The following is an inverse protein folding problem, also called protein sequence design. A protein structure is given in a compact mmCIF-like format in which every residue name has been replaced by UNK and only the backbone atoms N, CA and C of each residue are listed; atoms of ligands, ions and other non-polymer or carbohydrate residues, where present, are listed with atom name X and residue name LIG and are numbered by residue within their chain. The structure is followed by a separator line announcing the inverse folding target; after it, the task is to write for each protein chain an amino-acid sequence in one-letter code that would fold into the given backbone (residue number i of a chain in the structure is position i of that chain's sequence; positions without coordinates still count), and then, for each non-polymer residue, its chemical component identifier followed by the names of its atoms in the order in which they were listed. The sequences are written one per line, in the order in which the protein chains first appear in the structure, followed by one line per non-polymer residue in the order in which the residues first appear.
data_IF_292169592044
#
_entry.id   IF_292169592044
#
_cell.length_a   1.000
_cell.length_b   1.000
_cell.length_c   1.000
_cell.angle_alpha   90.00
_cell.angle_beta   90.00
_cell.angle_gamma   90.00
#
_symmetry.space_group_name_H-M   'P 1'
#
loop_
_entity.id
_entity.type
_entity.pdbx_description
1 polymer ?
#
# COMPACT_ATOMS: atom_id res chain seq x y z
N UNK A 1 1.64 12.44 -40.85
CA UNK A 1 2.80 12.73 -40.04
C UNK A 1 3.12 14.04 -39.54
N UNK A 2 2.78 14.83 -40.41
CA UNK A 2 3.13 16.52 -39.47
C UNK A 2 1.98 16.66 -38.74
N UNK A 3 0.43 16.19 -38.77
CA UNK A 3 -0.16 16.64 -37.84
C UNK A 3 -0.44 16.05 -37.03
N UNK A 4 0.12 15.06 -36.27
CA UNK A 4 0.53 14.07 -35.52
C UNK A 4 1.52 14.77 -34.99
N UNK A 5 3.07 15.10 -35.26
CA UNK A 5 3.76 16.30 -34.48
C UNK A 5 3.17 17.38 -33.86
N UNK A 6 2.80 18.18 -34.76
CA UNK A 6 2.26 19.11 -34.80
C UNK A 6 1.15 19.59 -33.33
N UNK A 7 0.67 18.25 -33.19
CA UNK A 7 -0.51 17.77 -31.97
C UNK A 7 0.45 17.29 -30.87
N UNK A 8 1.07 16.93 -31.01
CA UNK A 8 2.02 16.74 -29.66
C UNK A 8 2.96 17.67 -29.30
N UNK A 9 3.43 19.12 -30.38
CA UNK A 9 4.21 19.77 -30.16
C UNK A 9 3.53 20.80 -29.54
N UNK A 10 2.01 21.41 -29.89
CA UNK A 10 0.88 21.82 -29.21
C UNK A 10 0.74 21.60 -27.92
N UNK A 11 0.89 20.24 -27.45
CA UNK A 11 0.20 19.28 -26.38
C UNK A 11 1.45 19.36 -25.41
N UNK A 12 2.67 19.56 -25.80
CA UNK A 12 3.70 19.69 -25.01
C UNK A 12 3.99 21.09 -24.71
N UNK A 13 3.35 22.11 -24.74
CA UNK A 13 3.25 23.93 -24.59
C UNK A 13 2.35 24.08 -24.07
N UNK A 14 1.70 23.13 -24.07
CA UNK A 14 0.08 23.41 -23.16
C UNK A 14 -0.08 22.65 -21.61
N UNK A 15 0.66 22.04 -21.48
CA UNK A 15 1.41 21.50 -19.96
C UNK A 15 2.08 21.73 -19.40
N UNK A 16 2.95 23.08 -19.91
CA UNK A 16 3.78 24.19 -19.14
C UNK A 16 3.22 25.11 -18.61
N UNK A 17 1.52 25.44 -18.62
CA UNK A 17 0.68 26.02 -17.49
C UNK A 17 -0.25 25.61 -17.10
N UNK A 18 -0.49 24.28 -16.70
CA UNK A 18 -1.45 23.13 -16.16
C UNK A 18 -1.37 23.60 -14.77
N UNK A 19 -2.69 24.31 -14.22
CA UNK A 19 -3.11 24.80 -12.69
C UNK A 19 -3.42 23.06 -11.96
N UNK A 20 -2.72 23.45 -11.04
CA UNK A 20 -3.30 22.46 -10.03
C UNK A 20 -4.17 22.96 -8.93
N UNK A 21 -5.66 21.95 -8.66
CA UNK A 21 -6.42 22.52 -7.39
C UNK A 21 -6.11 21.71 -5.74
N UNK A 22 -5.74 22.85 -4.91
CA UNK A 22 -5.09 21.80 -3.73
C UNK A 22 -6.71 21.74 -3.04
N UNK A 23 -6.89 21.44 -1.53
CA UNK A 23 -7.96 20.91 -0.29
C UNK A 23 -8.63 22.42 -0.49
N UNK A 24 -7.72 23.35 -0.25
CA UNK A 24 -8.35 24.58 0.15
C UNK A 24 -9.30 25.46 -0.78
N UNK A 25 -8.96 24.71 -2.14
CA UNK A 25 -9.64 25.42 -3.49
C UNK A 25 -8.68 26.58 -3.95
N UNK A 26 -7.87 26.59 -3.43
CA UNK A 26 -6.97 27.64 -4.43
C UNK A 26 -6.09 26.52 -5.76
N UNK A 27 -5.48 27.39 -6.68
CA UNK A 27 -4.83 26.88 -7.26
C UNK A 27 -3.28 27.23 -7.80
N UNK A 28 -2.60 26.43 -8.02
CA UNK A 28 -1.17 26.61 -8.17
C UNK A 28 -0.91 26.02 -9.61
N UNK A 29 0.30 26.53 -10.22
CA UNK A 29 0.89 26.01 -11.25
C UNK A 29 1.45 24.16 -10.94
N UNK A 30 1.25 23.72 -11.91
CA UNK A 30 1.77 22.27 -11.63
C UNK A 30 3.36 22.25 -12.06
N UNK A 31 4.00 21.96 -10.50
CA UNK A 31 5.21 21.64 -10.74
C UNK A 31 5.77 20.20 -11.64
N UNK A 32 6.45 20.35 -13.08
CA UNK A 32 6.62 19.32 -13.51
C UNK A 32 8.54 18.82 -13.21
N UNK A 33 9.32 19.68 -12.55
CA UNK A 33 10.37 19.38 -12.27
C UNK A 33 10.37 18.09 -11.11
N UNK A 34 9.36 18.79 -10.16
CA UNK A 34 9.32 17.77 -9.05
C UNK A 34 8.43 16.33 -9.47
N UNK A 35 7.40 16.64 -10.29
CA UNK A 35 6.72 15.32 -11.14
C UNK A 35 8.00 14.32 -11.54
N UNK A 36 8.57 14.83 -12.47
CA UNK A 36 9.85 14.21 -12.64
C UNK A 36 10.28 13.57 -12.03
N UNK A 37 11.28 13.78 -11.03
CA UNK A 37 12.26 13.71 -10.08
C UNK A 37 11.11 12.43 -9.31
N UNK A 38 9.87 12.70 -8.79
CA UNK A 38 9.21 11.65 -8.16
C UNK A 38 8.97 10.37 -9.09
N UNK A 39 8.82 10.58 -10.42
CA UNK A 39 8.32 10.05 -11.34
C UNK A 39 9.87 8.68 -11.06
N UNK A 40 11.08 9.39 -11.62
CA UNK A 40 12.60 8.67 -11.78
C UNK A 40 12.85 8.08 -10.67
N UNK A 41 12.06 8.48 -9.21
CA UNK A 41 12.39 7.76 -8.40
C UNK A 41 11.88 6.46 -7.81
N UNK A 42 10.33 6.34 -8.36
CA UNK A 42 9.86 5.05 -8.39
C UNK A 42 10.64 4.19 -9.80
N UNK A 43 11.39 4.78 -10.66
CA UNK A 43 11.95 3.98 -11.71
C UNK A 43 13.25 3.40 -11.29
N UNK A 44 13.35 4.08 -10.41
CA UNK A 44 15.05 3.40 -9.51
C UNK A 44 15.36 2.31 -9.45
N UNK A 45 16.41 1.56 -9.90
CA UNK A 45 17.29 0.19 -10.15
C UNK A 45 16.63 -0.69 -10.59
N UNK A 46 15.38 0.10 -11.56
CA UNK A 46 14.26 -1.38 -12.26
C UNK A 46 15.17 -0.59 -13.57
N UNK A 47 15.65 -1.85 -14.25
CA UNK A 47 16.02 -2.33 -15.95
C UNK A 47 14.70 -2.25 -16.29
N UNK A 48 15.57 -1.37 -18.07
CA UNK A 48 14.37 -1.09 -19.00
C UNK A 48 12.71 -0.42 -19.00
N UNK A 49 13.07 0.01 -17.81
CA UNK A 49 11.70 1.13 -17.42
C UNK A 49 12.27 2.55 -17.73
N UNK A 50 11.79 3.28 -18.32
CA UNK A 50 11.66 4.48 -18.50
C UNK A 50 11.02 5.71 -17.88
N UNK A 51 11.12 6.53 -17.51
CA UNK A 51 10.53 7.61 -16.13
C UNK A 51 10.32 8.70 -17.35
N UNK A 52 10.63 8.73 -18.57
CA UNK A 52 10.24 9.99 -19.47
C UNK A 52 8.91 9.62 -20.03
N UNK A 53 8.89 7.99 -20.13
CA UNK A 53 7.47 7.37 -20.64
C UNK A 53 6.04 7.38 -20.15
N UNK A 54 6.52 7.22 -18.98
CA UNK A 54 5.73 7.35 -17.95
C UNK A 54 5.07 8.78 -17.45
N UNK A 55 5.84 9.42 -17.34
CA UNK A 55 6.08 11.20 -17.16
C UNK A 55 5.36 11.97 -18.58
N UNK A 56 5.24 11.43 -19.94
CA UNK A 56 4.57 11.70 -21.32
C UNK A 56 3.03 11.12 -21.13
N UNK A 57 2.86 10.12 -20.43
CA UNK A 57 1.51 8.83 -20.21
C UNK A 57 0.65 9.98 -19.23
N UNK A 58 1.68 10.01 -18.63
CA UNK A 58 0.89 10.97 -17.04
C UNK A 58 0.34 12.03 -17.76
N UNK A 59 1.53 13.07 -18.15
CA UNK A 59 0.86 14.47 -19.29
C UNK A 59 -0.15 14.15 -19.73
N UNK A 60 -0.46 13.16 -20.52
CA UNK A 60 -1.66 13.11 -21.61
C UNK A 60 -2.93 12.92 -20.85
N UNK A 61 -2.68 12.70 -19.30
CA UNK A 61 -4.09 12.44 -18.74
C UNK A 61 -4.44 13.04 -17.74
N UNK A 62 -3.59 14.64 -17.47
CA UNK A 62 -3.61 15.41 -16.91
C UNK A 62 -4.96 16.56 -17.28
N UNK A 63 -5.54 17.29 -16.98
CA UNK A 63 -6.63 18.48 -17.73
C UNK A 63 -5.74 19.82 -16.33
N UNK A 64 -6.52 20.61 -16.50
CA UNK A 64 -6.58 22.01 -16.01
C UNK A 64 -7.14 22.50 -15.34
N UNK A 65 -6.81 22.19 -13.81
CA UNK A 65 -7.76 22.32 -12.39
C UNK A 65 -7.77 20.90 -11.81
N UNK A 66 -7.15 20.44 -12.64
CA UNK A 66 -7.26 18.90 -11.43
C UNK A 66 -6.68 19.18 -10.52
N UNK A 67 -7.45 18.31 -9.32
CA UNK A 67 -7.08 18.13 -7.79
C UNK A 67 -5.65 17.54 -7.64
N UNK A 68 -4.55 17.97 -6.73
CA UNK A 68 -3.44 17.34 -6.43
C UNK A 68 -3.80 16.04 -6.26
N UNK A 69 -4.18 15.74 -5.03
CA UNK A 69 -4.88 14.08 -4.93
C UNK A 69 -5.02 13.34 -6.34
N UNK A 70 -5.53 13.73 -7.36
CA UNK A 70 -5.77 13.13 -8.71
C UNK A 70 -4.72 12.62 -9.58
N UNK A 71 -3.42 13.23 -9.19
CA UNK A 71 -2.69 13.80 -9.94
C UNK A 71 -1.65 11.63 -9.72
N UNK A 72 -1.60 11.45 -8.77
CA UNK A 72 -0.96 10.30 -8.41
C UNK A 72 -1.95 8.97 -8.39
N UNK A 73 -3.28 9.35 -8.87
CA UNK A 73 -4.23 8.19 -9.67
C UNK A 73 -3.94 8.34 -10.73
N UNK A 74 -3.71 9.98 -11.39
CA UNK A 74 -3.14 9.56 -12.70
C UNK A 74 -2.05 9.09 -13.24
N UNK A 75 -1.08 9.04 -12.83
CA UNK A 75 0.38 8.19 -12.90
C UNK A 75 0.36 6.68 -12.52
N UNK A 76 -0.22 6.49 -11.21
CA UNK A 76 -0.72 5.09 -11.18
C UNK A 76 -1.32 4.45 -12.36
N UNK A 77 -2.43 5.15 -13.47
CA UNK A 77 -3.02 4.71 -14.51
C UNK A 77 -1.75 4.85 -15.69
N UNK A 78 -1.22 5.72 -15.92
CA UNK A 78 0.17 6.14 -16.71
C UNK A 78 0.99 4.77 -16.81
N UNK A 79 1.54 4.31 -15.44
CA UNK A 79 2.37 3.99 -15.30
C UNK A 79 2.01 2.10 -15.81
N UNK A 80 0.57 1.84 -15.15
CA UNK A 80 -0.14 0.43 -15.34
C UNK A 80 -0.40 0.40 -16.99
N UNK A 81 -0.27 1.16 -17.56
CA UNK A 81 -0.73 1.25 -19.32
C UNK A 81 0.43 0.20 -19.33
N UNK A 82 1.93 1.04 -19.09
CA UNK A 82 3.00 0.61 -20.28
C UNK A 82 3.52 -1.07 -19.43
N UNK A 83 3.24 -1.47 -18.84
CA UNK A 83 3.34 -2.66 -18.04
C UNK A 83 3.03 -3.91 -19.33
N UNK A 84 2.34 -3.52 -20.51
CA UNK A 84 2.06 -4.28 -21.83
C UNK A 84 3.42 -4.39 -22.16
N UNK A 85 4.11 -3.39 -22.18
CA UNK A 85 5.13 -2.96 -23.18
C UNK A 85 6.79 -3.64 -22.48
N UNK A 86 6.66 -3.61 -20.66
CA UNK A 86 7.86 -4.01 -20.26
C UNK A 86 7.06 -4.63 -18.96
N UNK A 87 6.76 -5.89 -18.57
CA UNK A 87 6.65 -6.28 -17.41
C UNK A 87 7.26 -5.51 -15.92
N UNK A 88 8.33 -5.05 -16.02
CA UNK A 88 9.32 -4.34 -14.88
C UNK A 88 8.65 -2.85 -14.43
N UNK A 89 7.60 -2.80 -15.43
CA UNK A 89 6.47 -1.05 -14.98
C UNK A 89 5.50 -1.46 -13.99
N UNK A 90 5.18 -2.65 -13.93
CA UNK A 90 4.48 -3.05 -12.81
C UNK A 90 4.88 -3.13 -11.26
N UNK A 91 6.41 -2.47 -11.17
CA UNK A 91 7.30 -2.46 -9.70
C UNK A 91 6.85 -1.10 -9.83
N UNK A 92 6.99 -0.11 -10.82
CA UNK A 92 6.55 1.62 -11.20
C UNK A 92 5.95 1.73 -10.51
N UNK A 93 4.66 1.06 -10.96
CA UNK A 93 3.15 1.26 -10.99
C UNK A 93 2.85 0.70 -9.05
N UNK A 94 3.64 -0.45 -8.67
CA UNK A 94 3.95 -0.79 -7.45
C UNK A 94 4.06 0.22 -6.53
N UNK A 95 5.02 1.07 -6.68
CA UNK A 95 5.71 1.98 -5.85
C UNK A 95 4.86 3.39 -6.00
N UNK A 96 4.36 3.59 -7.02
CA UNK A 96 2.99 4.80 -6.95
C UNK A 96 2.36 4.79 -5.83
N UNK A 97 1.62 3.40 -6.34
CA UNK A 97 0.58 3.43 -5.14
C UNK A 97 0.44 2.96 -3.79
N UNK A 98 2.32 2.51 -3.41
CA UNK A 98 3.01 2.04 -1.96
C UNK A 98 2.75 3.95 -1.72
N UNK A 99 3.47 4.83 -2.51
CA UNK A 99 3.37 6.13 -2.01
C UNK A 99 2.20 6.91 -1.60
N UNK A 100 1.02 6.67 -1.98
CA UNK A 100 -0.31 7.34 -2.12
C UNK A 100 -0.88 6.27 -0.62
N UNK A 101 -0.43 5.22 -0.24
CA UNK A 101 -0.51 4.44 0.84
C UNK A 101 -0.09 5.08 2.65
N UNK A 102 1.28 5.39 2.15
CA UNK A 102 2.04 6.21 3.13
C UNK A 102 1.63 7.65 3.10
N UNK A 103 1.11 7.85 2.72
CA UNK A 103 0.50 9.33 2.92
C UNK A 103 -1.30 9.27 3.58
N UNK A 104 -1.71 8.06 2.97
CA UNK A 104 -3.22 8.03 3.54
C UNK A 104 -3.09 7.73 5.10
N UNK A 105 -1.82 6.85 5.29
CA UNK A 105 -1.60 5.93 6.95
C UNK A 105 -0.99 7.06 7.76
N UNK A 106 -0.44 7.70 7.22
CA UNK A 106 0.64 8.69 7.93
C UNK A 106 -0.58 9.72 8.17
N UNK A 107 -1.02 10.63 7.45
CA UNK A 107 -2.25 11.41 7.40
C UNK A 107 -3.08 11.17 8.28
N UNK A 108 -3.85 9.84 8.08
CA UNK A 108 -4.66 9.32 9.21
C UNK A 108 -4.30 9.02 11.13
N UNK A 109 -3.08 8.38 10.52
CA UNK A 109 -2.51 8.76 12.22
C UNK A 109 -1.74 10.28 12.61
N UNK A 110 -2.07 10.65 11.96
CA UNK A 110 -1.52 12.27 12.71
C UNK A 110 0.03 12.64 12.74
N UNK A 111 0.59 11.76 11.66
CA UNK A 111 2.05 11.74 12.06
C UNK A 111 2.52 12.19 10.78
N UNK A 112 3.49 13.03 10.62
CA UNK A 112 4.64 13.89 9.87
C UNK A 112 5.04 13.61 8.54
N UNK A 113 4.41 13.56 7.54
CA UNK A 113 4.38 12.97 6.36
C UNK A 113 5.55 13.35 5.69
N UNK A 114 6.09 14.61 5.81
CA UNK A 114 7.50 15.12 4.96
C UNK A 114 8.27 14.41 5.68
N UNK A 115 8.69 14.21 7.14
CA UNK A 115 9.98 13.27 7.28
C UNK A 115 10.63 11.75 6.41
N UNK A 116 8.68 11.30 5.98
CA UNK A 116 9.34 10.04 4.90
C UNK A 116 9.16 9.66 3.99
N UNK A 117 8.75 11.37 3.05
CA UNK A 117 8.78 11.33 1.60
C UNK A 117 10.28 10.54 1.13
N UNK A 118 11.14 10.34 1.97
CA UNK A 118 12.73 10.11 1.36
C UNK A 118 13.46 9.38 1.89
N UNK A 119 12.95 8.66 3.26
CA UNK A 119 13.54 7.44 4.09
C UNK A 119 12.25 6.74 4.22
N UNK A 120 12.01 5.68 4.00
CA UNK A 120 10.90 4.51 4.02
C UNK A 120 11.96 3.46 5.48
N UNK A 121 13.01 3.49 5.12
CA UNK A 121 13.42 2.58 6.62
C UNK A 121 13.02 3.24 8.24
N UNK A 122 12.92 4.96 8.11
CA UNK A 122 12.38 4.98 9.58
C UNK A 122 10.82 5.58 9.31
N UNK A 123 10.26 4.81 8.85
CA UNK A 123 9.35 5.46 8.58
C UNK A 123 8.08 4.32 9.76
N UNK A 124 8.41 2.99 9.23
CA UNK A 124 7.67 1.61 10.46
C UNK A 124 8.54 1.98 11.74
N UNK A 125 9.26 2.15 12.54
CA UNK A 125 9.73 2.46 13.91
C UNK A 125 8.90 3.36 14.73
N UNK A 126 8.78 4.13 13.95
CA UNK A 126 7.66 5.21 14.93
C UNK A 126 5.49 5.11 14.11
N UNK A 127 5.94 4.55 13.66
CA UNK A 127 4.53 4.11 12.79
C UNK A 127 3.93 3.13 13.35
N UNK A 128 4.39 1.99 13.37
CA UNK A 128 4.06 0.73 14.06
C UNK A 128 3.49 1.03 15.51
N UNK A 129 3.68 0.93 16.29
CA UNK A 129 3.13 2.18 17.52
C UNK A 129 1.89 2.60 17.71
N UNK A 130 2.02 3.65 16.78
CA UNK A 130 0.76 4.31 16.48
C UNK A 130 0.15 3.65 15.82
N UNK A 131 -0.16 2.75 14.69
CA UNK A 131 -1.13 2.00 14.15
C UNK A 131 -1.69 1.02 15.16
N UNK A 132 -1.15 -0.16 15.78
CA UNK A 132 -1.69 -0.84 16.63
C UNK A 132 -2.64 0.15 18.24
N UNK A 133 -1.64 1.25 18.83
CA UNK A 133 -2.73 1.62 19.24
C UNK A 133 -3.91 2.40 18.69
N UNK A 134 -4.03 3.08 17.06
CA UNK A 134 -5.06 2.97 16.98
C UNK A 134 -6.00 2.44 16.21
N UNK A 135 -5.37 1.00 15.86
CA UNK A 135 -6.39 0.09 15.44
C UNK A 135 -7.30 -0.67 16.54
N UNK A 136 -6.86 -0.59 17.91
CA UNK A 136 -7.09 -0.88 19.21
C UNK A 136 -8.26 0.01 19.34
N UNK A 137 -8.16 1.45 19.54
CA UNK A 137 -8.30 1.90 20.03
C UNK A 137 -9.98 2.60 18.59
N UNK A 138 -9.71 1.76 17.74
CA UNK A 138 -11.28 1.69 16.42
C UNK A 138 -11.79 0.14 16.59
N UNK A 139 -11.38 -0.38 17.57
CA UNK A 139 -12.11 -1.59 17.81
C UNK A 139 -11.86 -2.66 16.89
N UNK A 140 -10.96 -2.14 15.71
CA UNK A 140 -10.50 -3.14 14.61
C UNK A 140 -9.07 -4.71 14.86
N UNK A 141 -8.58 -4.20 15.93
CA UNK A 141 -7.60 -4.48 16.34
C UNK A 141 -7.75 -4.99 17.79
N UNK A 142 -7.15 -6.52 18.07
CA UNK A 142 -7.08 -7.12 19.54
C UNK A 142 -6.48 -6.58 20.53
N UNK A 143 -7.11 -6.16 21.55
CA UNK A 143 -6.12 -5.67 22.37
C UNK A 143 -5.08 -5.98 23.23
N UNK A 144 -4.93 -7.59 23.29
CA UNK A 144 -3.87 -8.24 23.27
C UNK A 144 -2.48 -7.72 22.63
N UNK A 145 -2.86 -6.83 21.52
CA UNK A 145 -1.25 -6.82 20.65
C UNK A 145 -0.58 -6.13 21.72
N UNK A 146 -1.27 -4.61 22.80
CA UNK A 146 -0.69 -4.26 23.22
C UNK A 146 0.47 -4.51 24.15
N UNK A 147 -0.04 -5.71 24.26
CA UNK A 147 1.14 -6.72 25.43
C UNK A 147 2.07 -7.08 24.97
N UNK A 148 2.45 -7.15 23.70
CA UNK A 148 3.92 -7.48 23.19
C UNK A 148 4.75 -6.11 23.22
N UNK A 149 6.31 -6.51 23.11
CA UNK A 149 6.81 -5.26 23.00
C UNK A 149 7.16 -4.47 21.82
N UNK A 150 6.03 -3.70 21.22
CA UNK A 150 6.14 -3.21 20.34
C UNK A 150 7.45 -2.53 19.49
N UNK A 151 8.16 -2.04 20.36
CA UNK A 151 9.44 -1.26 20.14
C UNK A 151 10.30 -2.26 19.41
N UNK A 152 10.14 -3.43 19.64
CA UNK A 152 11.32 -4.35 19.19
C UNK A 152 10.51 -5.32 18.12
N UNK A 153 9.27 -4.90 17.91
CA UNK A 153 8.81 -5.86 16.71
C UNK A 153 8.75 -4.56 15.80
N UNK A 154 8.25 -3.24 15.86
CA UNK A 154 8.80 -2.54 15.27
C UNK A 154 10.11 -2.02 14.24
N UNK A 155 11.44 -2.39 15.42
CA UNK A 155 12.79 -2.33 14.64
C UNK A 155 12.95 -3.93 13.89
N UNK A 156 12.03 -4.85 13.87
CA UNK A 156 12.33 -5.71 13.43
C UNK A 156 11.31 -5.82 11.50
N UNK A 157 10.70 -4.52 11.79
CA UNK A 157 10.35 -4.58 10.09
C UNK A 157 11.11 -4.18 9.36
N UNK A 158 11.08 -5.10 8.14
CA UNK A 158 11.81 -4.62 6.96
C UNK A 158 11.19 -3.79 5.71
N UNK A 159 11.67 -2.75 5.51
CA UNK A 159 10.65 -1.59 4.74
C UNK A 159 10.95 -2.14 3.38
N UNK A 160 12.55 -2.27 3.03
CA UNK A 160 12.46 -2.89 1.38
C UNK A 160 12.17 -3.62 0.81
N UNK A 161 11.59 -4.82 2.46
CA UNK A 161 10.30 -5.66 1.34
C UNK A 161 9.18 -5.03 0.74
N UNK A 162 8.79 -3.70 0.98
CA UNK A 162 7.63 -2.69 0.08
C UNK A 162 7.97 -3.30 -1.11
N UNK A 163 9.45 -3.13 -1.86
CA UNK A 163 9.92 -2.93 -3.25
C UNK A 163 9.47 -4.35 -3.52
N UNK A 164 9.13 -5.23 -3.20
CA UNK A 164 8.54 -6.68 -3.67
C UNK A 164 7.65 -6.82 -4.39
N UNK A 165 6.40 -5.66 -3.92
CA UNK A 165 5.40 -6.19 -4.68
C UNK A 165 5.28 -5.71 -5.84
N UNK A 166 4.66 -6.67 -6.62
CA UNK A 166 4.10 -6.31 -8.45
C UNK A 166 2.58 -4.83 -7.73
N UNK A 167 2.43 -4.53 -8.80
CA UNK A 167 1.46 -3.76 -8.68
C UNK A 167 -0.07 -4.54 -8.54
N UNK A 168 -0.25 -5.48 -9.10
CA UNK A 168 -1.28 -6.43 -8.82
C UNK A 168 -1.48 -6.96 -7.50
N UNK A 169 -0.24 -7.35 -6.81
CA UNK A 169 -0.27 -7.79 -5.33
C UNK A 169 -1.00 -6.70 -4.46
N UNK A 170 0.18 -5.66 -4.53
CA UNK A 170 -0.18 -4.74 -3.55
C UNK A 170 -1.45 -3.59 -3.91
N UNK A 171 -2.40 -4.02 -4.84
CA UNK A 171 -3.18 -3.30 -5.78
C UNK A 171 -4.54 -4.57 -4.86
N UNK A 172 -4.07 -5.57 -4.96
CA UNK A 172 -5.25 -7.00 -4.29
C UNK A 172 -5.53 -6.76 -2.61
N UNK A 173 -4.03 -6.06 -2.07
CA UNK A 173 -3.85 -5.87 -0.17
C UNK A 173 -4.80 -4.83 -0.37
N UNK A 174 -4.47 -3.68 -0.55
CA UNK A 174 -4.85 -2.48 -0.74
C UNK A 174 -6.46 -2.22 -0.79
N UNK A 175 -7.08 -3.16 -1.71
CA UNK A 175 -8.73 -2.98 -1.92
C UNK A 175 -9.20 -4.13 -0.79
N UNK A 176 -8.50 -5.27 -0.32
CA UNK A 176 -9.61 -6.37 -0.16
C UNK A 176 -8.88 -6.54 1.35
N UNK A 177 -7.52 -6.47 1.95
CA UNK A 177 -6.90 -7.09 3.20
C UNK A 177 -6.83 -5.40 4.25
N UNK A 178 -5.70 -4.47 3.95
CA UNK A 178 -5.91 -3.78 4.62
C UNK A 178 -6.35 -3.08 5.25
N UNK A 179 -6.19 -3.45 6.88
CA UNK A 179 -7.58 -2.27 8.05
C UNK A 179 -7.72 -0.76 7.36
N UNK A 180 -8.81 -0.55 7.07
CA UNK A 180 -9.13 0.73 6.91
C UNK A 180 -10.23 1.15 8.13
N UNK A 181 -10.59 2.68 8.36
CA UNK A 181 -11.05 3.33 8.74
C UNK A 181 -11.42 4.08 8.00
N UNK A 182 -13.73 4.90 8.01
CA UNK A 182 -13.91 5.77 7.07
C UNK A 182 -13.10 5.60 5.26
N UNK A 183 -12.90 4.28 4.64
CA UNK A 183 -12.37 4.31 3.68
C UNK A 183 -11.33 4.68 3.07
N UNK A 184 -10.33 5.16 4.24
CA UNK A 184 -8.85 5.45 4.60
C UNK A 184 -8.47 4.54 4.83
N UNK A 185 -6.70 3.92 4.00
CA UNK A 185 -6.52 2.32 4.55
C UNK A 185 -5.38 3.08 5.40
N UNK A 186 -5.24 2.67 6.53
CA UNK A 186 -3.92 2.77 7.76
C UNK A 186 -3.10 2.01 7.94
N UNK A 187 -3.36 1.13 7.36
CA UNK A 187 -2.58 -0.49 7.26
C UNK A 187 -1.66 -0.89 6.09
N UNK A 188 0.09 -0.63 6.38
CA UNK A 188 1.01 -0.38 5.84
C UNK A 188 1.50 -1.74 5.40
N UNK A 189 1.83 -2.11 4.72
CA UNK A 189 2.52 -3.87 4.12
C UNK A 189 3.19 -4.43 5.35
N UNK A 190 3.73 -3.91 5.68
CA UNK A 190 4.76 -4.49 6.81
C UNK A 190 4.18 -4.87 7.59
N UNK A 191 3.84 -3.87 8.35
CA UNK A 191 2.96 -3.78 9.35
C UNK A 191 1.48 -5.18 9.30
N UNK A 192 1.29 -4.85 8.44
CA UNK A 192 0.16 -5.90 7.60
C UNK A 192 0.68 -7.36 7.95
N UNK A 193 1.72 -7.90 8.21
CA UNK A 193 2.23 -8.95 8.11
C UNK A 193 2.68 -9.14 9.41
N UNK A 194 3.40 -8.37 9.99
CA UNK A 194 3.55 -8.23 11.53
C UNK A 194 2.49 -8.34 12.51
N UNK A 195 1.07 -7.90 12.07
CA UNK A 195 0.26 -7.98 12.68
C UNK A 195 -0.76 -9.62 12.69
N UNK A 196 -0.18 -9.86 11.57
CA UNK A 196 -1.36 -11.57 11.18
C UNK A 196 0.13 -12.10 12.16
N UNK A 197 1.57 -12.40 11.65
CA UNK A 197 2.33 -13.04 12.46
C UNK A 197 1.96 -12.58 14.29
N UNK A 198 2.03 -11.36 14.81
CA UNK A 198 1.35 -11.07 16.53
C UNK A 198 0.35 -12.18 17.02
N UNK A 199 -0.93 -11.88 16.39
CA UNK A 199 -2.00 -12.81 16.12
C UNK A 199 -1.92 -14.03 15.81
N UNK A 200 -1.05 -14.44 15.44
CA UNK A 200 -0.57 -16.13 15.99
C UNK A 200 0.30 -16.42 16.72
N UNK A 201 1.59 -15.71 16.80
CA UNK A 201 2.02 -16.19 18.02
C UNK A 201 1.73 -15.69 19.89
N UNK A 202 0.41 -14.83 20.28
CA UNK A 202 -0.49 -14.74 21.20
C UNK A 202 -0.50 -15.43 22.00
N UNK A 203 -0.36 -16.91 21.70
CA UNK A 203 -0.27 -18.01 23.10
C UNK A 203 0.90 -18.80 23.05
N UNK A 204 2.04 -18.27 22.14
CA UNK A 204 3.17 -18.69 21.79
C UNK A 204 3.98 -18.41 23.60
N UNK A 205 4.85 -18.83 23.58
CA UNK A 205 5.67 -18.89 25.27
C UNK A 205 7.02 -17.57 25.21
N UNK A 206 7.58 -17.57 23.77
CA UNK A 206 8.47 -16.39 23.22
C UNK A 206 7.61 -15.80 22.55
N UNK A 207 6.87 -14.98 22.44
CA UNK A 207 5.72 -14.43 21.34
C UNK A 207 6.20 -13.13 20.28
N UNK A 208 6.94 -12.84 21.27
CA UNK A 208 7.61 -11.88 20.51
C UNK A 208 9.16 -12.72 19.61
N UNK A 209 9.63 -13.01 19.57
CA UNK A 209 10.66 -14.02 18.78
C UNK A 209 9.72 -14.76 17.84
N UNK A 210 8.78 -15.62 18.18
CA UNK A 210 7.86 -15.99 17.01
C UNK A 210 7.20 -15.45 16.12
N UNK A 211 6.16 -14.42 16.50
CA UNK A 211 5.96 -13.14 15.75
C UNK A 211 6.92 -12.54 14.82
N UNK A 212 8.12 -12.16 15.05
CA UNK A 212 9.35 -11.80 14.35
C UNK A 212 9.58 -12.86 12.89
N UNK A 213 9.46 -14.31 13.66
CA UNK A 213 9.65 -15.61 12.89
C UNK A 213 8.86 -15.91 11.60
N UNK A 214 7.32 -15.68 11.88
CA UNK A 214 6.30 -16.27 11.32
C UNK A 214 6.26 -14.43 10.24
N UNK A 215 6.48 -13.43 10.81
CA UNK A 215 6.78 -12.09 9.82
C UNK A 215 7.62 -12.34 8.88
N UNK A 216 8.80 -13.31 8.92
CA UNK A 216 9.86 -13.18 8.14
C UNK A 216 9.45 -14.28 7.33
N UNK A 217 8.62 -14.87 7.81
CA UNK A 217 8.51 -16.25 6.23
C UNK A 217 7.08 -15.50 5.29
N UNK A 218 6.23 -14.35 6.37
CA UNK A 218 5.24 -14.10 5.63
C UNK A 218 5.43 -12.68 4.49
N UNK A 219 6.92 -11.88 5.06
CA UNK A 219 6.53 -10.99 4.77
C UNK A 219 8.09 -11.15 3.47
N UNK A 220 8.73 -12.37 3.48
CA UNK A 220 9.67 -12.42 2.24
C UNK A 220 8.90 -13.21 1.13
N UNK A 221 7.37 -13.47 1.31
CA UNK A 221 6.99 -14.64 0.29
C UNK A 221 7.17 -16.12 0.35
N UNK A 222 7.82 -16.14 1.37
CA UNK A 222 8.26 -18.07 1.11
C UNK A 222 7.00 -18.64 2.01
N UNK A 223 6.26 -17.89 2.62
CA UNK A 223 4.69 -18.65 2.97
C UNK A 223 3.80 -17.45 2.93
N UNK A 224 2.77 -18.13 2.29
CA UNK A 224 1.67 -17.12 2.40
C UNK A 224 0.28 -17.99 2.79
N UNK A 225 -0.43 -17.69 4.05
CA UNK A 225 -1.58 -17.91 4.62
C UNK A 225 -2.82 -17.85 3.87
N UNK A 226 -3.95 -18.32 4.22
CA UNK A 226 -5.03 -18.55 3.64
C UNK A 226 -6.04 -17.13 3.88
N UNK A 227 -6.81 -17.06 3.32
CA UNK A 227 -7.67 -15.58 3.69
C UNK A 227 -8.17 -15.20 4.10
N UNK A 228 -8.52 -15.89 5.31
CA UNK A 228 -9.43 -15.76 6.82
C UNK A 228 -8.38 -15.37 8.10
N UNK A 229 -7.12 -15.71 7.61
CA UNK A 229 -6.02 -15.74 8.23
C UNK A 229 -5.35 -14.87 8.43
N UNK A 230 -5.06 -13.93 6.80
CA UNK A 230 -4.52 -12.96 5.97
C UNK A 230 -5.71 -12.06 6.58
N UNK A 231 -7.08 -12.31 6.98
CA UNK A 231 -8.09 -10.67 6.92
C UNK A 231 -8.08 -10.64 8.79
N UNK A 232 -8.25 -12.06 9.24
CA UNK A 232 -8.52 -11.74 10.77
C UNK A 232 -7.64 -11.91 11.89
N UNK A 233 -6.10 -12.65 11.47
CA UNK A 233 -5.12 -12.61 12.63
C UNK A 233 -5.19 -11.57 12.90
N UNK A 234 -4.87 -11.25 14.06
CA UNK A 234 -4.64 -9.52 15.42
C UNK A 234 -5.91 -9.21 15.41
N UNK A 235 -7.06 -9.56 14.84
CA UNK A 235 -8.08 -8.37 15.16
C UNK A 235 -9.26 -9.13 16.19
N UNK A 236 -10.33 -8.16 16.53
CA UNK A 236 -11.13 -8.64 17.34
C UNK A 236 -11.62 -10.29 17.61
N UNK A 237 -11.92 -10.27 15.57
CA UNK A 237 -12.44 -11.72 15.47
C UNK A 237 -11.90 -12.22 14.91
N UNK A 238 -10.83 -13.47 15.74
CA UNK A 238 -10.00 -13.95 15.04
C UNK A 238 -10.11 -15.47 14.54
N UNK A 239 -11.25 -15.44 13.36
CA UNK A 239 -11.66 -16.66 12.73
C UNK A 239 -10.57 -16.50 11.75
N UNK A 240 -9.99 -17.73 11.66
CA UNK A 240 -8.94 -18.42 11.37
C UNK A 240 -8.85 -19.55 10.10
N UNK A 241 -9.82 -20.40 10.11
CA UNK A 241 -9.87 -21.46 9.58
C UNK A 241 -10.71 -21.26 7.68
N UNK A 242 -10.41 -21.34 7.12
CA UNK A 242 -10.98 -21.14 5.56
C UNK A 242 -12.26 -22.24 5.35
N UNK A 243 -12.29 -23.28 6.31
CA UNK A 243 -13.39 -24.27 6.10
C UNK A 243 -13.74 -25.39 7.18
N UNK A 244 -14.47 -25.39 6.88
CA UNK A 244 -15.04 -26.25 8.42
C UNK A 244 -16.27 -27.79 7.74
N UNK A 245 -15.81 -28.25 8.57
CA UNK A 245 -16.15 -30.26 8.16
C UNK A 245 -17.49 -30.39 9.14
N UNK A 246 -19.04 -30.72 8.85
CA UNK A 246 -19.88 -30.84 9.87
C UNK A 246 -20.29 -32.88 9.17
N UNK A 247 -20.24 -33.37 10.64
CA UNK A 247 -21.12 -34.93 10.20
C UNK A 247 -22.28 -34.59 10.12
N UNK A 248 -23.22 -35.01 9.06
CA UNK A 248 -24.39 -35.01 8.87
C UNK A 248 -24.92 -36.31 8.87
N UNK A 249 -25.44 -36.84 9.39
CA UNK A 249 -26.32 -38.41 9.72
C UNK A 249 -27.18 -38.37 7.97
N UNK A 250 -27.40 -39.37 7.72
CA UNK A 250 -28.16 -40.17 6.50
C UNK A 250 -29.49 -40.20 7.33
N UNK A 251 -30.07 -38.86 7.66
CA UNK A 251 -31.45 -38.07 8.19
C UNK A 251 -31.99 -36.95 7.83
N UNK A 252 -33.10 -36.75 7.25
CA UNK A 252 -33.82 -35.79 6.58
C UNK A 252 -33.80 -34.42 7.61
N UNK A 253 -33.79 -34.65 9.25
CA UNK A 253 -33.79 -33.90 9.83
C UNK A 253 -32.82 -33.04 10.13
N UNK A 254 -31.71 -33.86 10.21
CA UNK A 254 -30.20 -33.69 10.49
C UNK A 254 -29.72 -33.29 9.11
N UNK A 255 -30.28 -33.40 8.19
CA UNK A 255 -29.52 -32.66 6.81
C UNK A 255 -30.01 -31.33 6.66
N UNK A 256 -31.57 -31.08 7.31
CA UNK A 256 -32.24 -29.18 7.42
C UNK A 256 -31.90 -28.77 8.28
N UNK A 257 -31.14 -29.03 9.48
CA UNK A 257 -31.14 -28.35 10.36
C UNK A 257 -29.70 -27.45 10.77
#
# INVERSE_FOLDING_TARGET
EERRKMRAETNTQSHLQLQVSLADGSQRPLDLTQLSLLISETCKDLSEVKHELILQETLRNLYDGMPILEIDKALIISARTLVEQDPNYTYATARSLLRTLYTEALDFLELPTAVYTNNHAGVYHHYFQHYIKRGVALELLDPQLRSFDLEKLGKALLPERDQQFTYLSLQTLYDRYFLHADDVRFELPQAFFMRIAMGLAQQESNKEDRAIEFYQLLSSFDYMASTPTLFNAGTLRPQLSSCFLTTVADDLDQIYS
#
